data_IF_494793115682
#
_entry.id   IF_494793115682
#
_cell.length_a   1.000
_cell.length_b   1.000
_cell.length_c   1.000
_cell.angle_alpha   90.00
_cell.angle_beta   90.00
_cell.angle_gamma   90.00
#
_symmetry.space_group_name_H-M   'P 1'
#
loop_
_entity.id
_entity.type
_entity.pdbx_description
1 polymer ?
#
# COMPACT_ATOMS: atom_id res chain seq x y z
N UNK A 1 8.46 -3.66 -14.83
CA UNK A 1 7.68 -2.52 -14.12
C UNK A 1 7.86 -3.10 -12.40
N UNK A 2 8.10 -2.32 -11.74
CA UNK A 2 7.96 -2.31 -10.21
C UNK A 2 6.62 -2.61 -9.35
N UNK A 3 5.35 -2.60 -10.19
CA UNK A 3 4.49 -2.85 -9.67
C UNK A 3 4.05 -4.21 -8.86
N UNK A 4 4.44 -4.81 -9.97
CA UNK A 4 4.01 -6.45 -9.73
C UNK A 4 4.85 -7.26 -8.35
N UNK A 5 6.04 -6.74 -8.34
CA UNK A 5 7.35 -7.01 -7.18
C UNK A 5 6.50 -6.24 -5.38
N UNK A 6 5.61 -4.89 -5.82
CA UNK A 6 5.43 -4.44 -4.84
C UNK A 6 4.40 -4.91 -4.19
N UNK A 7 3.13 -5.35 -4.91
CA UNK A 7 1.97 -6.07 -4.78
C UNK A 7 2.33 -7.48 -4.08
N UNK A 8 3.55 -8.20 -4.08
CA UNK A 8 3.49 -9.19 -3.57
C UNK A 8 4.32 -9.19 -2.78
N UNK A 9 5.18 -8.00 -2.28
CA UNK A 9 5.42 -8.07 -0.91
C UNK A 9 4.25 -7.50 -0.02
N UNK A 10 3.35 -6.50 -0.24
CA UNK A 10 2.25 -6.13 0.31
C UNK A 10 1.73 -7.58 0.95
N UNK A 11 1.28 -8.34 0.02
CA UNK A 11 0.84 -9.67 0.20
C UNK A 11 0.90 -10.47 1.67
N UNK A 12 2.39 -10.60 1.22
CA UNK A 12 3.32 -10.96 1.97
C UNK A 12 3.57 -10.31 3.57
N UNK A 13 3.24 -8.74 3.44
CA UNK A 13 3.08 -8.19 4.85
C UNK A 13 2.08 -8.52 5.49
N UNK A 14 0.87 -8.33 4.59
CA UNK A 14 -0.36 -8.66 5.03
C UNK A 14 -0.79 -9.99 6.22
N UNK A 15 0.19 -11.37 5.33
CA UNK A 15 0.08 -12.70 6.02
C UNK A 15 0.95 -12.31 7.05
N UNK A 16 1.79 -11.54 7.57
CA UNK A 16 2.41 -10.93 8.92
C UNK A 16 1.97 -10.20 9.62
N UNK A 17 0.93 -9.77 8.99
CA UNK A 17 -0.40 -8.84 10.19
C UNK A 17 1.23 -7.38 10.00
N UNK A 18 2.05 -7.46 9.30
CA UNK A 18 2.87 -5.98 9.65
C UNK A 18 1.49 -4.85 8.69
N UNK A 19 0.94 -4.05 9.12
CA UNK A 19 0.41 -3.34 8.46
C UNK A 19 1.01 -1.84 8.21
N UNK A 20 1.48 -1.59 9.25
CA UNK A 20 2.64 -0.60 8.74
C UNK A 20 3.10 -0.22 7.90
N UNK A 21 3.60 -1.22 7.48
CA UNK A 21 5.02 -1.79 6.31
C UNK A 21 3.63 -1.68 4.85
N UNK A 22 2.72 -2.54 4.99
CA UNK A 22 1.49 -2.42 4.32
C UNK A 22 1.25 -1.30 3.56
N UNK A 23 0.85 -0.67 4.27
CA UNK A 23 0.26 1.41 4.46
C UNK A 23 2.11 2.06 3.68
N UNK A 24 3.16 1.78 3.94
CA UNK A 24 4.60 2.29 3.40
C UNK A 24 4.19 1.64 2.01
N UNK A 25 4.29 0.61 1.22
CA UNK A 25 4.01 -0.11 0.20
C UNK A 25 2.93 0.81 -0.27
N UNK A 26 1.57 0.67 -0.25
CA UNK A 26 0.82 1.68 -0.64
C UNK A 26 0.67 2.54 -1.24
N UNK A 27 1.60 3.54 -0.71
CA UNK A 27 1.97 4.84 -0.19
C UNK A 27 2.99 4.90 -1.39
N UNK A 28 3.59 3.74 -1.98
CA UNK A 28 4.56 3.72 -3.03
C UNK A 28 4.31 3.58 -4.12
N UNK A 29 3.59 2.41 -4.41
CA UNK A 29 2.32 2.15 -5.46
C UNK A 29 1.51 3.80 -5.84
N UNK A 30 1.18 4.51 -4.79
CA UNK A 30 0.67 5.62 -5.26
C UNK A 30 1.46 6.27 -6.08
N UNK A 31 2.51 6.49 -4.96
CA UNK A 31 3.36 7.46 -5.97
C UNK A 31 3.68 7.10 -7.77
N UNK A 32 4.11 6.02 -7.89
CA UNK A 32 4.42 5.23 -8.85
C UNK A 32 3.02 5.28 -9.93
N UNK A 33 1.88 5.21 -9.13
CA UNK A 33 0.73 5.34 -10.26
C UNK A 33 0.33 7.14 -10.75
N UNK A 34 1.03 7.43 -9.73
CA UNK A 34 0.60 9.13 -9.90
C UNK A 34 1.15 9.40 -11.79
N UNK A 35 2.11 9.17 -12.20
CA UNK A 35 2.89 9.71 -13.81
C UNK A 35 2.02 8.87 -14.60
N UNK A 36 1.33 7.66 -14.42
CA UNK A 36 0.74 6.54 -14.72
C UNK A 36 -0.94 6.64 -15.28
N UNK A 37 -1.13 6.47 -14.07
CA UNK A 37 -2.84 6.07 -13.67
C UNK A 37 -3.30 6.83 -12.68
N UNK A 38 -3.54 8.26 -12.48
CA UNK A 38 -3.85 9.30 -11.45
C UNK A 38 -5.18 8.45 -10.71
N UNK A 39 -6.33 7.69 -11.29
CA UNK A 39 -7.25 7.21 -10.56
C UNK A 39 -6.66 6.00 -9.86
N UNK A 40 -5.93 4.99 -10.17
CA UNK A 40 -5.36 4.35 -9.25
C UNK A 40 -3.95 4.70 -8.20
N UNK A 41 -3.87 5.93 -8.40
CA UNK A 41 -2.87 6.35 -7.93
C UNK A 41 -3.72 7.48 -6.76
N UNK A 42 -4.76 7.25 -6.91
CA UNK A 42 -6.10 7.96 -5.79
C UNK A 42 -6.41 6.85 -5.10
N UNK A 43 -6.65 5.68 -5.62
CA UNK A 43 -7.00 4.24 -4.58
C UNK A 43 -5.91 3.57 -4.00
N UNK A 44 -4.61 3.75 -4.35
CA UNK A 44 -3.81 3.33 -3.36
C UNK A 44 -3.21 4.55 -2.87
N UNK A 45 -3.16 5.65 -2.25
CA UNK A 45 -3.44 6.27 -1.13
C UNK A 45 -4.60 6.33 -0.26
N UNK A 46 -5.64 6.45 -0.41
CA UNK A 46 -6.52 5.86 0.46
C UNK A 46 -6.53 4.29 0.93
N UNK A 47 -5.97 3.44 0.29
CA UNK A 47 -5.66 2.04 1.07
C UNK A 47 -4.27 2.26 1.71
N UNK A 48 -3.28 3.21 1.64
CA UNK A 48 -2.36 3.53 2.34
C UNK A 48 -2.82 4.09 3.75
N UNK A 49 -3.88 5.35 3.64
CA UNK A 49 -4.78 5.53 4.94
C UNK A 49 -5.25 4.44 5.71
N UNK A 50 -5.90 3.55 5.31
CA UNK A 50 -6.59 2.71 5.62
C UNK A 50 -5.80 1.46 6.50
N UNK A 51 -4.43 1.44 5.59
CA UNK A 51 -3.81 0.47 6.33
C UNK A 51 -3.34 1.24 7.41
N UNK A 52 -2.75 2.60 7.29
CA UNK A 52 -2.31 3.05 8.51
C UNK A 52 -3.29 2.90 9.66
N UNK A 53 -4.47 3.32 9.66
CA UNK A 53 -5.94 3.35 10.63
C UNK A 53 -5.79 1.67 11.49
N UNK A 54 -5.85 0.87 10.29
CA UNK A 54 -5.80 -0.76 10.97
C UNK A 54 -4.54 -1.11 11.58
N UNK A 55 -3.48 -0.24 11.43
CA UNK A 55 -2.13 -0.74 12.01
C UNK A 55 -2.35 -0.13 13.75
N UNK A 56 -2.86 1.51 14.03
CA UNK A 56 -3.12 1.87 15.37
C UNK A 56 -4.33 1.15 15.82
N UNK A 57 -4.91 0.19 15.27
CA UNK A 57 -6.33 -0.63 16.08
C UNK A 57 -5.57 -2.14 16.30
N UNK A 58 -4.79 -2.29 15.50
CA UNK A 58 -4.28 -3.45 15.90
C UNK A 58 -2.97 -3.54 16.52
N UNK A 59 -3.34 -4.27 18.11
CA UNK A 59 -1.87 -4.25 18.67
C UNK A 59 -0.75 -5.04 18.20
#
# INVERSE_FOLDING_TARGET
MAIQPLQKAVAALISRGNFKDVADLEKRLGQVYETHDPIKACQSFVRAGDWYLQAEITP
#
